data_IF_784986283126
#
_entry.id   IF_784986283126
#
_cell.length_a   1.000
_cell.length_b   1.000
_cell.length_c   1.000
_cell.angle_alpha   90.00
_cell.angle_beta   90.00
_cell.angle_gamma   90.00
#
_symmetry.space_group_name_H-M   'P 1'
#
loop_
_entity.id
_entity.type
_entity.pdbx_description
1 polymer ?
#
# COMPACT_ATOMS: atom_id res chain seq x y z
N UNK A 1 8.11 -4.45 -35.70
CA UNK A 1 7.62 -2.94 -35.14
C UNK A 1 6.37 -3.31 -34.46
N UNK A 2 6.06 -3.78 -33.74
CA UNK A 2 4.83 -3.89 -32.91
C UNK A 2 4.55 -3.10 -31.59
N UNK A 3 3.58 -2.10 -32.12
CA UNK A 3 3.51 -1.27 -31.03
C UNK A 3 2.17 -1.79 -30.34
N UNK A 4 2.07 -2.30 -29.35
CA UNK A 4 1.63 -3.32 -28.66
C UNK A 4 0.86 -2.81 -27.11
N UNK A 5 -0.19 -2.36 -27.43
CA UNK A 5 -0.67 -1.33 -25.84
C UNK A 5 -0.81 -2.30 -24.33
N UNK A 6 0.42 -2.12 -23.27
CA UNK A 6 0.29 -2.42 -22.59
C UNK A 6 0.92 -1.68 -21.71
N UNK A 7 1.01 -0.63 -22.33
CA UNK A 7 2.22 0.53 -20.93
C UNK A 7 1.26 1.39 -20.07
N UNK A 8 0.30 1.63 -20.74
CA UNK A 8 -0.72 2.23 -19.46
C UNK A 8 -0.83 1.74 -17.71
N UNK A 9 -1.37 0.02 -17.84
CA UNK A 9 -1.09 -0.80 -16.72
C UNK A 9 0.21 -0.81 -16.28
N UNK A 10 1.14 -1.00 -16.79
CA UNK A 10 2.58 -1.11 -16.30
C UNK A 10 3.20 0.39 -15.87
N UNK A 11 2.67 1.45 -16.60
CA UNK A 11 3.09 2.80 -15.90
C UNK A 11 2.27 2.88 -14.23
N UNK A 12 1.36 2.87 -14.46
CA UNK A 12 0.08 2.80 -13.15
C UNK A 12 1.12 1.91 -12.22
N UNK A 13 1.03 0.75 -12.75
CA UNK A 13 1.68 -0.47 -11.29
C UNK A 13 2.84 0.18 -10.84
N UNK A 14 3.34 1.01 -11.83
CA UNK A 14 4.97 1.17 -11.56
C UNK A 14 4.80 1.95 -10.52
N UNK A 15 3.97 3.03 -10.42
CA UNK A 15 3.88 4.53 -9.69
C UNK A 15 3.23 4.37 -8.55
N UNK A 16 2.21 3.65 -8.63
CA UNK A 16 1.20 3.41 -7.24
C UNK A 16 2.09 1.99 -6.40
N UNK A 17 3.20 1.55 -6.74
CA UNK A 17 4.26 0.48 -5.78
C UNK A 17 5.01 1.33 -5.29
N UNK A 18 5.33 2.29 -6.23
CA UNK A 18 6.73 3.49 -5.84
C UNK A 18 5.60 4.06 -4.26
N UNK A 19 4.79 4.90 -5.02
CA UNK A 19 3.66 5.94 -3.89
C UNK A 19 3.68 5.26 -2.73
N UNK A 20 2.66 4.24 -2.68
CA UNK A 20 2.48 3.02 -1.66
C UNK A 20 3.84 2.64 -0.75
N UNK A 21 4.49 2.04 -1.20
CA UNK A 21 6.28 2.74 -0.29
C UNK A 21 6.67 3.28 -0.13
N UNK A 22 6.74 4.26 -0.62
CA UNK A 22 7.21 5.62 -0.15
C UNK A 22 5.97 6.30 0.96
N UNK A 23 4.92 5.82 1.38
CA UNK A 23 4.14 6.42 2.03
C UNK A 23 3.83 5.68 3.45
N UNK A 24 4.70 4.08 2.99
CA UNK A 24 4.60 2.84 4.16
C UNK A 24 6.14 4.06 5.26
N UNK A 25 7.16 3.92 4.22
CA UNK A 25 8.15 4.37 5.29
C UNK A 25 7.98 5.87 5.83
N UNK A 26 7.22 6.61 5.55
CA UNK A 26 6.78 7.48 6.26
C UNK A 26 5.88 7.59 7.33
N UNK A 27 4.96 6.17 7.32
CA UNK A 27 4.20 5.59 8.11
C UNK A 27 5.05 4.92 9.41
N UNK A 28 6.08 4.40 9.12
CA UNK A 28 6.99 3.79 10.05
C UNK A 28 7.83 4.91 10.77
N UNK A 29 8.60 5.85 10.06
CA UNK A 29 8.96 6.87 10.59
C UNK A 29 7.91 7.33 11.48
N UNK A 30 6.99 8.14 11.16
CA UNK A 30 5.84 8.77 12.20
C UNK A 30 5.26 7.88 12.78
N UNK A 31 5.33 6.30 13.21
CA UNK A 31 5.21 6.04 14.53
C UNK A 31 6.16 6.08 15.20
N UNK A 32 7.42 5.91 14.71
CA UNK A 32 8.80 5.70 15.46
C UNK A 32 9.09 7.34 16.17
N UNK A 33 8.30 8.21 15.70
CA UNK A 33 8.34 9.80 16.50
C UNK A 33 6.65 9.77 17.23
N UNK A 34 6.25 8.86 17.19
CA UNK A 34 4.51 8.80 17.87
C UNK A 34 3.65 10.10 17.86
N UNK A 35 3.81 10.13 16.34
CA UNK A 35 2.94 10.58 15.36
C UNK A 35 1.40 10.39 15.32
N UNK A 36 0.44 9.99 15.91
CA UNK A 36 -0.52 9.73 15.98
C UNK A 36 -1.86 11.25 15.56
N UNK A 37 -2.76 11.11 14.99
CA UNK A 37 -2.83 9.87 13.73
C UNK A 37 -1.94 9.78 12.86
N UNK A 38 -1.31 10.57 12.23
CA UNK A 38 -0.63 10.74 11.23
C UNK A 38 -0.30 9.47 10.39
N UNK A 39 0.45 8.75 11.37
CA UNK A 39 1.12 7.13 10.97
C UNK A 39 -0.07 6.45 10.38
N UNK A 40 -0.93 6.75 11.15
CA UNK A 40 -1.99 5.25 10.89
C UNK A 40 -2.66 5.92 9.46
N UNK A 41 -2.99 7.11 9.14
CA UNK A 41 -3.27 7.28 7.79
C UNK A 41 -2.19 7.18 6.40
N UNK A 42 -1.08 6.92 6.79
CA UNK A 42 -0.02 6.62 6.07
C UNK A 42 0.28 5.30 5.65
N UNK A 43 -0.13 4.13 6.77
CA UNK A 43 -0.09 3.16 6.99
C UNK A 43 -1.68 2.77 5.79
N UNK A 44 -2.71 3.52 6.28
CA UNK A 44 -3.99 3.16 5.58
C UNK A 44 -3.39 3.20 3.82
N UNK A 45 -3.25 4.83 3.48
CA UNK A 45 -2.86 4.28 2.15
C UNK A 45 -2.08 3.72 1.47
N UNK A 46 -0.92 3.59 2.35
CA UNK A 46 0.26 2.96 1.86
C UNK A 46 -0.19 1.10 1.47
N UNK A 47 -0.86 0.72 2.62
CA UNK A 47 -1.94 -0.61 1.99
C UNK A 47 -2.47 -0.96 1.27
N UNK A 48 -3.34 0.24 1.03
CA UNK A 48 -4.39 0.37 -0.47
C UNK A 48 -3.61 0.62 -1.39
N UNK A 49 -2.99 1.01 -1.67
CA UNK A 49 -1.89 1.37 -2.87
C UNK A 49 -1.39 -0.13 -2.95
N UNK A 50 -0.72 -0.96 -1.93
CA UNK A 50 0.25 -1.86 -1.89
C UNK A 50 -0.82 -3.35 -2.86
N UNK A 51 -2.39 -3.03 -1.69
CA UNK A 51 -3.25 -3.91 -2.33
C UNK A 51 -3.62 -4.05 -3.77
N UNK A 52 -3.64 -2.69 -4.27
CA UNK A 52 -4.23 -2.38 -5.17
C UNK A 52 -3.33 -2.68 -6.37
N UNK A 53 -2.06 -2.99 -6.26
CA UNK A 53 -0.79 -3.22 -6.93
C UNK A 53 -0.91 -4.56 -7.04
N UNK A 54 -1.46 -5.60 -6.31
CA UNK A 54 -1.60 -7.13 -6.02
C UNK A 54 -2.83 -7.48 -6.71
N UNK A 55 -3.77 -6.59 -6.83
CA UNK A 55 -4.82 -6.99 -7.99
C UNK A 55 -4.17 -6.89 -9.42
N UNK A 56 -3.52 -5.55 -9.57
CA UNK A 56 -3.30 -5.37 -10.84
C UNK A 56 -1.98 -6.48 -11.47
N UNK A 57 -1.06 -6.94 -10.37
CA UNK A 57 -0.30 -7.70 -10.36
C UNK A 57 -0.90 -9.45 -11.08
N UNK A 58 -2.46 -9.62 -10.46
CA UNK A 58 -3.10 -10.63 -10.21
C UNK A 58 -2.48 -11.36 -8.89
N UNK A 59 -1.57 -10.84 -8.17
CA UNK A 59 -0.53 -11.79 -7.17
C UNK A 59 -1.61 -11.36 -5.73
N UNK A 60 -1.49 -13.38 -5.43
CA UNK A 60 -2.35 -13.67 -4.47
C UNK A 60 -1.71 -13.33 -3.11
N UNK A 61 -0.23 -13.32 -3.30
CA UNK A 61 0.58 -13.17 -1.44
C UNK A 61 0.29 -11.71 -1.45
N UNK A 62 0.28 -10.61 -2.54
CA UNK A 62 0.71 -9.17 -2.51
C UNK A 62 -0.29 -8.91 -1.84
N UNK A 63 -1.49 -9.68 -2.25
CA UNK A 63 -3.27 -9.64 -1.72
C UNK A 63 -3.45 -9.89 -0.42
N UNK A 64 -3.08 -10.86 0.27
CA UNK A 64 -3.36 -11.09 1.22
C UNK A 64 -2.60 -10.48 2.36
N UNK A 65 -1.45 -10.36 2.29
CA UNK A 65 -0.39 -9.70 3.53
C UNK A 65 -1.00 -8.36 3.36
N UNK A 66 -1.19 -7.63 2.73
CA UNK A 66 -2.17 -6.34 2.97
C UNK A 66 -3.32 -5.77 3.38
N UNK A 67 -4.32 -7.05 2.89
CA UNK A 67 -5.24 -7.09 3.62
C UNK A 67 -4.74 -7.57 4.98
N UNK A 68 -4.69 -8.53 5.62
CA UNK A 68 -4.28 -8.71 6.75
C UNK A 68 -3.48 -7.62 7.70
N UNK A 69 -2.32 -7.05 6.96
CA UNK A 69 -2.10 -5.80 7.51
C UNK A 69 -3.03 -4.80 7.97
N UNK A 70 -4.15 -5.05 7.04
CA UNK A 70 -5.40 -3.82 7.18
C UNK A 70 -6.19 -4.05 8.31
N UNK A 71 -6.50 -5.38 8.24
CA UNK A 71 -6.93 -6.05 9.51
C UNK A 71 -6.49 -5.79 11.13
N UNK A 72 -5.13 -5.73 11.14
CA UNK A 72 -4.27 -5.58 12.31
C UNK A 72 -4.46 -4.60 12.29
N UNK A 73 -4.09 -3.47 11.75
CA UNK A 73 -4.45 -1.64 11.88
C UNK A 73 -5.59 -1.50 12.33
N UNK A 74 -6.85 -1.72 11.62
CA UNK A 74 -7.82 -1.45 12.22
C UNK A 74 -8.53 -1.97 13.49
N UNK A 75 -8.12 -3.32 14.18
CA UNK A 75 -7.99 -4.07 15.18
C UNK A 75 -7.03 -3.35 16.31
N UNK A 76 -5.86 -3.07 15.59
CA UNK A 76 -5.11 -1.48 16.58
C UNK A 76 -6.06 -1.00 17.18
N UNK A 77 -6.43 0.09 16.02
CA UNK A 77 -7.20 1.74 16.71
C UNK A 77 -8.52 1.30 17.31
N UNK A 78 -9.20 -0.06 17.24
CA UNK A 78 -10.46 -0.36 17.65
C UNK A 78 -10.17 -1.00 19.53
N UNK A 79 -8.93 -1.15 19.57
CA UNK A 79 -8.44 -1.74 21.05
C UNK A 79 -8.00 -0.40 21.70
N UNK A 80 -7.51 0.38 21.20
CA UNK A 80 -6.59 1.50 21.53
C UNK A 80 -7.87 3.09 22.46
#
# INVERSE_FOLDING_TARGET
METGGTGGTEKLTFCLKWASSILQIFAYGATSFGLTPLNIYLFVIGVVGWFAVGILWKDRAIMLIHFVAFIALVAGISAS
#
